data_IF_140008381481
#
_entry.id   IF_140008381481
#
_cell.length_a   1.000
_cell.length_b   1.000
_cell.length_c   1.000
_cell.angle_alpha   90.00
_cell.angle_beta   90.00
_cell.angle_gamma   90.00
#
_symmetry.space_group_name_H-M   'P 1'
#
loop_
_entity.id
_entity.type
_entity.pdbx_description
1 polymer ?
#
# COMPACT_ATOMS: atom_id res chain seq x y z
N UNK A 1 12.56 2.63 12.41
CA UNK A 1 11.48 2.17 12.47
C UNK A 1 11.10 1.97 10.90
N UNK A 2 9.04 1.33 11.29
CA UNK A 2 9.07 0.62 10.22
C UNK A 2 7.40 0.33 10.56
N UNK A 3 6.87 0.35 9.42
CA UNK A 3 5.10 0.83 8.94
C UNK A 3 4.65 -0.73 8.88
N UNK A 4 3.59 -1.20 9.14
CA UNK A 4 2.54 -2.28 8.83
C UNK A 4 1.46 -2.43 8.41
N UNK A 5 1.19 -2.65 7.18
CA UNK A 5 0.08 -2.60 6.53
C UNK A 5 -0.75 -4.06 7.13
N UNK A 6 -2.06 -3.61 7.42
CA UNK A 6 -2.33 -5.34 8.24
C UNK A 6 -3.28 -5.73 7.24
N UNK A 7 -3.97 -6.72 6.99
CA UNK A 7 -4.57 -7.47 6.34
C UNK A 7 -5.63 -8.41 7.31
N UNK A 8 -6.19 -8.84 6.56
CA UNK A 8 -7.37 -10.33 7.78
C UNK A 8 -6.58 -11.56 7.58
N UNK A 9 -5.56 -11.73 6.26
CA UNK A 9 -4.74 -13.09 6.44
C UNK A 9 -3.34 -12.80 7.46
N UNK A 10 -2.75 -11.55 7.00
CA UNK A 10 -1.45 -10.88 7.71
C UNK A 10 -0.61 -9.97 7.52
N UNK A 11 0.08 -9.69 8.43
CA UNK A 11 0.99 -7.70 8.51
C UNK A 11 1.81 -8.26 7.00
N UNK A 12 2.17 -7.13 6.89
CA UNK A 12 2.83 -6.70 6.12
C UNK A 12 3.98 -5.41 6.46
N UNK A 13 4.98 -5.84 7.14
CA UNK A 13 5.72 -4.82 7.65
C UNK A 13 6.98 -4.48 6.50
N UNK A 14 7.13 -2.74 5.91
CA UNK A 14 8.28 -2.62 5.39
C UNK A 14 8.90 -1.42 6.45
N UNK A 15 9.96 -1.17 5.89
CA UNK A 15 11.28 -0.05 6.14
C UNK A 15 10.69 1.26 6.44
N UNK A 16 10.97 2.35 7.17
CA UNK A 16 10.58 3.74 6.81
C UNK A 16 11.51 3.91 5.45
N UNK A 17 11.93 3.73 5.01
CA UNK A 17 12.69 4.54 3.68
C UNK A 17 11.76 3.94 2.17
N UNK A 18 11.22 2.30 2.32
CA UNK A 18 10.26 1.86 1.67
C UNK A 18 8.98 2.67 1.46
N UNK A 19 8.56 2.78 2.98
CA UNK A 19 7.23 3.43 3.13
C UNK A 19 7.34 4.92 2.34
N UNK A 20 8.46 5.60 2.76
CA UNK A 20 8.45 7.28 2.34
C UNK A 20 8.80 7.16 0.50
N UNK A 21 9.60 6.01 -0.24
CA UNK A 21 9.49 5.85 -1.54
C UNK A 21 7.90 5.63 -2.03
N UNK A 22 7.60 4.33 -1.24
CA UNK A 22 5.89 4.39 -1.66
C UNK A 22 5.26 5.43 -1.54
N UNK A 23 4.87 6.47 -0.30
CA UNK A 23 4.13 7.24 -0.15
C UNK A 23 4.32 8.41 -1.56
N UNK A 24 5.18 8.59 -2.11
CA UNK A 24 6.48 9.45 -3.22
C UNK A 24 5.61 9.06 -4.35
N UNK A 25 5.46 7.68 -4.67
CA UNK A 25 4.77 6.73 -5.96
C UNK A 25 3.64 7.28 -5.56
N UNK A 26 2.27 7.75 -4.52
CA UNK A 26 1.67 7.59 -4.44
C UNK A 26 1.00 9.14 -4.64
N UNK A 27 2.06 10.17 -4.52
CA UNK A 27 1.59 11.37 -4.66
C UNK A 27 2.37 12.10 -5.62
N UNK A 28 3.21 10.73 -6.23
CA UNK A 28 3.18 11.43 -7.88
C UNK A 28 2.23 10.76 -9.03
N UNK A 29 1.33 10.17 -8.29
CA UNK A 29 -0.19 10.49 -9.55
C UNK A 29 -0.51 11.36 -10.01
N UNK A 30 -0.35 11.71 -11.18
CA UNK A 30 -0.76 12.83 -12.17
C UNK A 30 -2.47 13.52 -12.03
N UNK A 31 -3.25 12.91 -11.09
CA UNK A 31 -4.44 12.85 -10.64
C UNK A 31 -4.58 12.14 -9.18
N UNK A 32 -4.24 13.12 -8.09
CA UNK A 32 -4.77 12.40 -6.91
C UNK A 32 -6.20 11.88 -6.41
N UNK A 33 -6.48 10.88 -6.62
CA UNK A 33 -7.97 10.46 -6.57
C UNK A 33 -8.36 10.62 -4.75
N UNK A 34 -9.30 11.18 -4.23
CA UNK A 34 -9.45 10.73 -3.00
C UNK A 34 -9.33 9.91 -2.52
N UNK A 35 -8.67 8.48 -2.55
CA UNK A 35 -8.36 7.09 -2.18
C UNK A 35 -6.69 7.34 -2.55
N UNK A 36 -6.15 7.77 -3.01
CA UNK A 36 -4.90 8.05 -3.02
C UNK A 36 -4.84 9.30 -1.95
N UNK A 37 -5.27 10.27 -1.79
CA UNK A 37 -5.03 11.19 -0.96
C UNK A 37 -5.25 10.88 0.37
N UNK A 38 -6.55 9.63 1.04
CA UNK A 38 -6.41 9.48 1.99
C UNK A 38 -5.78 8.08 2.11
N UNK A 39 -4.90 7.66 1.75
CA UNK A 39 -3.86 6.21 1.81
C UNK A 39 -2.95 6.72 1.92
N UNK A 40 -1.86 8.06 1.42
CA UNK A 40 -1.38 8.59 1.26
C UNK A 40 -1.03 9.36 3.05
N UNK A 41 -2.10 10.10 3.37
CA UNK A 41 -2.01 10.45 4.97
C UNK A 41 -2.35 9.26 5.59
N UNK A 42 -2.28 8.14 5.76
CA UNK A 42 -2.51 6.79 6.33
C UNK A 42 -1.08 6.79 6.70
N UNK A 43 -0.18 6.69 5.54
CA UNK A 43 1.19 6.36 5.51
C UNK A 43 1.90 7.47 6.21
N UNK A 44 1.66 8.46 5.77
CA UNK A 44 2.57 10.01 6.63
C UNK A 44 2.61 9.16 7.97
N UNK A 45 1.00 9.44 8.89
CA UNK A 45 0.66 9.39 10.04
C UNK A 45 1.32 7.94 10.51
N UNK A 46 1.29 7.05 9.74
CA UNK A 46 2.41 5.60 9.93
C UNK A 46 3.66 6.07 10.14
N UNK A 47 4.18 6.31 9.36
CA UNK A 47 5.79 7.16 9.15
C UNK A 47 6.36 7.89 10.88
N UNK A 48 5.07 8.73 10.94
CA UNK A 48 5.36 9.61 12.28
C UNK A 48 5.21 8.67 13.84
N UNK A 49 4.37 7.73 14.00
CA UNK A 49 3.44 7.11 15.10
C UNK A 49 3.98 5.70 15.09
N UNK A 50 4.56 4.76 14.10
CA UNK A 50 5.43 4.03 14.03
C UNK A 50 3.79 3.29 13.67
N UNK A 51 3.15 3.57 13.19
CA UNK A 51 1.67 2.70 12.88
C UNK A 51 1.34 2.00 12.14
N UNK A 52 0.43 1.33 12.41
CA UNK A 52 -0.15 0.07 11.08
C UNK A 52 -1.27 1.04 10.24
N UNK A 53 -1.36 0.34 9.01
CA UNK A 53 -1.96 1.07 8.07
C UNK A 53 -2.71 0.35 7.37
N UNK A 54 -4.39 0.65 7.74
CA UNK A 54 -5.14 -0.36 7.44
C UNK A 54 -5.92 0.32 6.00
N UNK A 55 -6.06 -0.26 5.04
CA UNK A 55 -6.84 0.22 3.67
C UNK A 55 -7.96 -0.36 3.50
N UNK A 56 -9.01 0.62 2.52
CA UNK A 56 -10.25 -0.36 1.94
C UNK A 56 -9.48 -1.23 0.91
N UNK A 57 -10.70 -1.19 -0.09
CA UNK A 57 -10.34 -1.56 -1.35
C UNK A 57 -10.00 -0.92 -2.43
N UNK A 58 -10.80 0.31 -2.64
CA UNK A 58 -9.69 1.59 -3.15
C UNK A 58 -8.49 1.81 -3.24
N UNK A 59 -8.19 2.38 -1.80
CA UNK A 59 -7.21 2.47 -1.30
C UNK A 59 -6.01 1.21 -1.58
N UNK A 60 -6.40 0.14 -1.63
CA UNK A 60 -4.98 -0.73 -2.07
C UNK A 60 -5.09 -0.63 -3.74
N UNK A 61 -6.06 -0.79 -4.32
CA UNK A 61 -6.05 -0.73 -5.72
C UNK A 61 -5.13 0.69 -5.79
N UNK A 62 -5.17 1.88 -5.03
CA UNK A 62 -3.84 3.12 -5.90
C UNK A 62 -2.78 2.62 -5.12
N UNK A 63 -2.30 1.78 -4.35
CA UNK A 63 -1.07 0.88 -3.27
C UNK A 63 -0.43 0.49 -4.59
N UNK A 64 -1.72 -0.23 -5.47
CA UNK A 64 -0.80 -1.33 -6.41
C UNK A 64 -0.71 -0.45 -7.86
N UNK A 65 -1.44 0.35 -8.29
CA UNK A 65 -0.32 1.63 -9.31
C UNK A 65 0.43 2.44 -8.60
N UNK A 66 0.46 2.36 -7.50
CA UNK A 66 1.51 3.26 -7.02
C UNK A 66 2.81 2.52 -7.12
N UNK A 67 2.95 0.89 -6.78
CA UNK A 67 4.28 0.28 -6.62
C UNK A 67 4.69 -0.14 -8.45
N UNK A 68 3.65 -0.48 -8.99
CA UNK A 68 3.35 -0.66 -10.73
C UNK A 68 4.45 0.93 -10.93
N UNK A 69 3.69 1.87 -11.12
CA UNK A 69 4.82 3.31 -11.07
C UNK A 69 6.40 3.39 -10.77
N UNK A 70 6.83 2.58 -10.06
CA UNK A 70 7.84 2.94 -9.10
C UNK A 70 8.63 1.46 -9.40
N UNK A 71 8.00 0.38 -10.59
CA UNK A 71 8.81 -0.90 -11.11
C UNK A 71 9.48 -0.60 -11.59
N UNK A 72 10.91 0.71 -12.08
CA UNK A 72 11.93 1.00 -12.37
C UNK A 72 13.22 0.13 -11.71
N UNK A 73 12.67 -0.37 -11.09
CA UNK A 73 14.44 -0.82 -10.21
C UNK A 73 13.89 -2.29 -9.40
N UNK A 74 14.46 -3.81 -9.03
CA UNK A 74 14.15 -4.92 -8.54
C UNK A 74 13.45 -4.42 -7.24
N UNK A 75 12.57 -4.75 -6.84
CA UNK A 75 11.99 -4.42 -5.52
C UNK A 75 12.47 -5.54 -4.28
N UNK A 76 13.02 -4.98 -3.27
CA UNK A 76 13.03 -5.78 -1.90
C UNK A 76 11.73 -6.81 -1.69
N UNK A 77 12.47 -7.75 -1.27
CA UNK A 77 11.12 -9.07 -0.59
C UNK A 77 10.16 -8.45 0.46
N UNK A 78 10.41 -7.67 1.28
CA UNK A 78 9.38 -6.66 1.99
C UNK A 78 8.14 -6.20 0.89
N UNK A 79 8.61 -5.37 -0.37
CA UNK A 79 7.99 -4.21 -0.62
C UNK A 79 7.24 -5.79 -1.40
N UNK A 80 7.97 -6.55 -2.48
CA UNK A 80 7.29 -7.42 -3.03
C UNK A 80 6.36 -8.53 -2.53
N UNK A 81 6.48 -9.08 -1.30
CA UNK A 81 5.31 -9.30 -0.43
C UNK A 81 3.89 -8.22 -0.20
N UNK A 82 4.31 -7.08 0.64
CA UNK A 82 3.33 -6.34 0.30
C UNK A 82 2.49 -6.29 -0.94
N UNK A 83 3.00 -6.18 -2.35
CA UNK A 83 2.17 -6.27 -3.25
C UNK A 83 1.40 -7.07 -3.67
N UNK A 84 2.37 -8.55 -3.36
CA UNK A 84 1.72 -9.75 -3.41
C UNK A 84 0.05 -9.90 -2.07
N UNK A 85 0.39 -9.08 -1.45
CA UNK A 85 -0.70 -9.15 0.01
C UNK A 85 -1.48 -8.12 -0.58
N UNK A 86 -1.48 -7.16 -1.26
CA UNK A 86 -2.50 -6.27 -1.72
C UNK A 86 -3.21 -6.98 -3.18
N UNK A 87 -2.87 -7.71 -4.01
CA UNK A 87 -3.32 -8.01 -4.76
C UNK A 87 -4.12 -9.05 -4.49
N UNK A 88 -3.61 -10.10 -3.64
CA UNK A 88 -4.75 -11.47 -2.69
C UNK A 88 -6.21 -10.74 -2.56
N UNK A 89 -5.38 -9.37 -1.41
CA UNK A 89 -6.85 -8.68 -0.89
C UNK A 89 -7.96 -7.85 -1.57
N UNK A 90 -7.38 -7.47 -2.64
CA UNK A 90 -8.00 -7.01 -3.88
C UNK A 90 -8.85 -8.19 -4.53
N UNK A 91 -8.17 -9.48 -5.10
CA UNK A 91 -8.89 -10.53 -5.75
C UNK A 91 -9.67 -10.85 -4.46
N UNK A 92 -9.45 -11.16 -3.40
CA UNK A 92 -10.60 -11.56 -2.79
C UNK A 92 -11.70 -10.98 -2.37
N UNK A 93 -11.86 -9.69 -2.13
CA UNK A 93 -12.82 -9.07 -1.62
C UNK A 93 -13.71 -8.68 -2.60
N UNK A 94 -13.30 -9.07 -3.92
CA UNK A 94 -14.03 -8.74 -5.46
C UNK A 94 -14.16 -9.87 -5.94
N UNK A 95 -13.83 -10.87 -5.69
CA UNK A 95 -14.69 -12.37 -6.22
C UNK A 95 -15.43 -12.99 -4.92
N UNK A 96 -15.22 -12.55 -3.71
CA UNK A 96 -16.15 -13.23 -2.31
C UNK A 96 -17.37 -12.70 -2.52
N UNK A 97 -17.50 -11.11 -3.56
CA UNK A 97 -18.57 -10.59 -3.64
C UNK A 97 -19.39 -10.51 -4.80
N UNK A 98 -18.98 -11.66 -5.24
CA UNK A 98 -19.68 -11.94 -6.97
C UNK A 98 -20.12 -12.98 -6.73
N UNK A 99 -20.52 -13.82 -5.66
CA UNK A 99 -21.18 -14.78 -4.80
C UNK A 99 -22.08 -14.92 -4.20
#
# INVERSE_FOLDING_TARGET
MAITFRFSAQDRTISSDEARWLLGQVRTARELTPAAAAVAAKIDQALDENGGVETTLTERRELIEALERGSTKPRSHELRSLEIALHTAVYAETYLKAQ
#
